data_IF_627653835255
#
_entry.id   IF_627653835255
#
_cell.length_a   1.000
_cell.length_b   1.000
_cell.length_c   1.000
_cell.angle_alpha   90.00
_cell.angle_beta   90.00
_cell.angle_gamma   90.00
#
_symmetry.space_group_name_H-M   'P 1'
#
loop_
_entity.id
_entity.type
_entity.pdbx_description
1 polymer ?
#
# COMPACT_ATOMS: atom_id res chain seq x y z
N UNK A 1 18.68 -5.88 -13.38
CA UNK A 1 17.46 -6.56 -12.96
C UNK A 1 18.32 -8.36 -12.70
N UNK A 2 17.16 -8.57 -11.96
CA UNK A 2 17.65 -10.39 -10.73
C UNK A 2 16.53 -10.86 -11.06
N UNK A 3 16.69 -12.28 -10.93
CA UNK A 3 15.37 -13.23 -10.88
C UNK A 3 16.07 -14.11 -9.55
N UNK A 4 14.49 -14.54 -9.01
CA UNK A 4 14.92 -15.35 -7.63
C UNK A 4 14.26 -16.37 -8.07
N UNK A 5 14.56 -17.35 -7.70
CA UNK A 5 14.07 -19.05 -7.48
C UNK A 5 13.64 -19.20 -6.75
N UNK A 6 12.45 -19.89 -6.20
CA UNK A 6 11.72 -20.44 -5.04
C UNK A 6 11.66 -21.68 -5.32
N UNK A 7 10.82 -22.74 -4.38
CA UNK A 7 10.73 -23.99 -4.89
C UNK A 7 9.37 -24.49 -5.96
N UNK A 8 8.54 -23.10 -6.02
CA UNK A 8 7.57 -23.32 -6.59
C UNK A 8 7.51 -22.59 -7.74
N UNK A 9 7.93 -21.18 -7.70
CA UNK A 9 7.96 -20.02 -8.75
C UNK A 9 9.15 -19.47 -8.76
N UNK A 10 8.77 -18.51 -9.72
CA UNK A 10 10.27 -17.65 -9.82
C UNK A 10 9.62 -16.07 -10.21
N UNK A 11 10.45 -15.20 -9.08
CA UNK A 11 10.11 -13.84 -9.44
C UNK A 11 11.13 -12.85 -10.42
N UNK A 12 10.99 -11.70 -11.32
CA UNK A 12 11.85 -11.14 -12.10
C UNK A 12 11.86 -9.79 -11.21
N UNK A 13 12.80 -9.45 -10.65
CA UNK A 13 13.16 -8.14 -9.83
C UNK A 13 13.84 -6.92 -10.85
N UNK A 14 13.26 -5.47 -10.30
CA UNK A 14 13.44 -4.92 -11.46
C UNK A 14 14.22 -3.73 -11.27
N UNK A 15 15.37 -4.15 -10.00
CA UNK A 15 16.54 -3.25 -10.32
C UNK A 15 17.75 -4.53 -9.56
N UNK A 16 18.71 -4.25 -9.11
CA UNK A 16 19.81 -4.34 -8.55
C UNK A 16 20.23 -4.50 -7.34
N UNK A 17 19.49 -3.49 -6.99
CA UNK A 17 20.03 -2.52 -5.32
C UNK A 17 18.88 -3.00 -4.32
N UNK A 18 18.76 -4.63 -4.12
CA UNK A 18 18.00 -4.85 -3.36
C UNK A 18 18.55 -5.65 -1.73
N UNK A 19 17.51 -5.56 -0.69
CA UNK A 19 18.41 -5.86 0.73
C UNK A 19 18.53 -7.49 0.61
N UNK A 20 19.00 -8.05 1.75
CA UNK A 20 19.09 -9.39 1.91
C UNK A 20 17.70 -9.86 2.66
N UNK A 21 16.76 -8.84 3.46
CA UNK A 21 15.79 -9.65 3.99
C UNK A 21 14.49 -9.54 3.41
N UNK A 22 14.64 -8.28 1.78
CA UNK A 22 13.89 -8.29 0.81
C UNK A 22 14.09 -9.74 0.60
N UNK A 23 14.88 -9.87 -0.40
CA UNK A 23 14.99 -10.85 -0.77
C UNK A 23 14.24 -12.17 0.11
N UNK A 24 15.11 -12.36 1.34
CA UNK A 24 14.22 -13.30 1.93
C UNK A 24 13.03 -13.95 2.17
N UNK A 25 12.14 -12.81 2.09
CA UNK A 25 10.84 -12.50 1.94
C UNK A 25 10.05 -12.79 0.42
N UNK A 26 11.11 -12.09 -0.30
CA UNK A 26 10.67 -12.67 -1.36
C UNK A 26 10.38 -14.28 -2.02
N UNK A 27 12.05 -14.93 -1.58
CA UNK A 27 12.17 -16.44 -1.44
C UNK A 27 11.13 -17.01 -1.01
N UNK A 28 10.67 -16.63 0.57
CA UNK A 28 9.62 -16.97 1.33
C UNK A 28 8.29 -17.21 0.23
N UNK A 29 8.14 -16.64 0.07
CA UNK A 29 6.62 -16.30 -0.82
C UNK A 29 6.84 -17.04 -2.00
N UNK A 30 8.17 -17.24 -2.67
CA UNK A 30 8.59 -17.97 -4.05
C UNK A 30 8.37 -19.94 -3.84
N UNK A 31 8.41 -19.88 -2.44
CA UNK A 31 8.19 -21.55 -1.38
C UNK A 31 7.04 -21.86 -1.20
N UNK A 32 6.04 -21.23 -1.41
CA UNK A 32 4.27 -21.54 -1.53
C UNK A 32 3.82 -21.81 -2.62
N UNK A 33 3.02 -23.06 -2.56
CA UNK A 33 2.81 -23.91 -3.35
C UNK A 33 1.36 -23.51 -4.39
N UNK A 34 0.73 -22.28 -3.71
CA UNK A 34 -0.47 -21.97 -3.91
C UNK A 34 -0.13 -20.34 -5.36
N UNK A 35 0.93 -20.16 -5.16
CA UNK A 35 1.34 -19.38 -6.23
C UNK A 35 1.94 -19.89 -7.33
N UNK A 36 2.34 -21.13 -7.23
CA UNK A 36 3.02 -21.73 -8.07
C UNK A 36 2.79 -20.88 -9.78
N UNK A 37 1.41 -20.74 -10.33
CA UNK A 37 1.01 -20.53 -11.43
C UNK A 37 1.04 -18.84 -11.52
N UNK A 38 1.43 -17.98 -10.66
CA UNK A 38 1.35 -17.03 -10.48
C UNK A 38 2.61 -15.78 -11.47
N UNK A 39 2.23 -15.14 -12.15
CA UNK A 39 3.11 -14.11 -12.14
C UNK A 39 3.84 -13.32 -11.49
N UNK A 40 4.85 -13.26 -10.98
CA UNK A 40 5.05 -12.64 -9.78
C UNK A 40 6.45 -11.15 -10.17
N UNK A 41 6.33 -9.93 -9.95
CA UNK A 41 7.34 -9.22 -10.29
C UNK A 41 7.40 -8.16 -9.46
N UNK A 42 8.78 -8.03 -9.08
CA UNK A 42 9.23 -6.61 -7.78
C UNK A 42 9.68 -5.29 -8.45
N UNK A 43 8.93 -4.43 -8.21
CA UNK A 43 9.49 -3.08 -8.35
C UNK A 43 10.47 -2.45 -8.20
N UNK A 44 11.16 -1.63 -8.88
CA UNK A 44 12.62 -0.85 -8.56
C UNK A 44 12.32 -0.81 -7.24
N UNK A 45 11.33 -0.29 -6.25
CA UNK A 45 11.27 0.74 -4.88
C UNK A 45 10.76 -0.66 -4.05
N UNK A 46 11.28 -1.42 -3.96
CA UNK A 46 10.85 -2.85 -3.11
C UNK A 46 11.83 -2.61 -2.05
N UNK A 47 11.24 -3.32 -1.10
CA UNK A 47 12.13 -2.99 0.04
C UNK A 47 10.99 -3.80 1.31
N UNK A 48 12.25 -4.48 2.29
CA UNK A 48 10.93 -5.76 3.24
C UNK A 48 9.65 -4.65 3.92
N UNK A 49 8.71 -5.86 4.09
CA UNK A 49 7.48 -5.29 5.03
C UNK A 49 7.55 -6.22 6.04
N UNK A 50 6.11 -5.77 6.50
CA UNK A 50 5.75 -6.70 7.24
C UNK A 50 5.10 -8.32 6.64
N UNK A 51 5.88 -9.39 6.95
CA UNK A 51 5.91 -10.29 6.28
C UNK A 51 5.79 -10.54 4.94
N UNK A 52 5.48 -9.76 3.97
CA UNK A 52 5.94 -9.75 2.58
C UNK A 52 6.22 -8.22 2.13
N UNK A 53 6.95 -8.67 1.03
CA UNK A 53 8.09 -7.31 0.48
C UNK A 53 6.89 -6.22 0.21
N UNK A 54 7.01 -5.02 0.32
CA UNK A 54 6.59 -4.10 -0.67
C UNK A 54 7.47 -3.59 -1.86
N UNK A 55 6.84 -3.61 -2.69
CA UNK A 55 7.36 -3.31 -4.79
C UNK A 55 6.70 -4.16 -5.16
N UNK A 56 5.82 -5.18 -4.55
CA UNK A 56 5.11 -6.75 -5.56
C UNK A 56 3.80 -6.54 -6.21
N UNK A 57 3.80 -7.01 -7.45
CA UNK A 57 2.59 -7.12 -8.06
C UNK A 57 2.33 -9.05 -8.69
N UNK A 58 1.58 -9.14 -8.48
CA UNK A 58 1.32 -10.79 -9.15
C UNK A 58 -0.01 -11.13 -9.29
N UNK A 59 -0.41 -11.88 -10.72
CA UNK A 59 -1.75 -12.26 -10.92
C UNK A 59 -2.03 -13.38 -9.97
N UNK A 60 -3.58 -13.60 -9.38
CA UNK A 60 -4.44 -13.96 -8.81
C UNK A 60 -5.35 -15.04 -9.63
N UNK A 61 -5.74 -16.09 -8.77
CA UNK A 61 -7.01 -16.78 -8.99
C UNK A 61 -7.76 -16.63 -8.56
N UNK A 62 -7.96 -17.99 -7.71
CA UNK A 62 -8.78 -18.83 -6.85
C UNK A 62 -8.19 -18.33 -5.11
N UNK A 63 -7.17 -17.79 -5.24
CA UNK A 63 -6.36 -17.77 -3.65
C UNK A 63 -6.01 -16.37 -3.60
N UNK A 64 -6.10 -15.72 -2.62
CA UNK A 64 -4.98 -14.51 -2.26
C UNK A 64 -4.79 -14.17 -0.82
N UNK A 65 -4.09 -13.96 -0.72
CA UNK A 65 -3.03 -13.68 0.50
C UNK A 65 -3.35 -12.41 0.80
N UNK A 66 -4.28 -11.93 1.88
CA UNK A 66 -4.42 -10.29 2.06
C UNK A 66 -3.29 -9.70 2.61
N UNK A 67 -2.43 -10.16 3.32
CA UNK A 67 -1.16 -9.81 3.65
C UNK A 67 -0.19 -9.17 2.82
N UNK A 68 -0.54 -9.94 1.30
CA UNK A 68 -0.26 -9.41 0.27
C UNK A 68 -0.71 -7.96 -0.51
N UNK A 69 -1.74 -7.67 -0.43
CA UNK A 69 -2.32 -6.23 -0.49
C UNK A 69 -1.75 -5.02 0.58
N UNK A 70 -1.99 -5.35 1.93
CA UNK A 70 -0.88 -4.41 2.70
C UNK A 70 -2.27 -4.04 3.93
N UNK A 71 -2.23 -3.54 4.47
CA UNK A 71 -3.44 -3.12 5.78
C UNK A 71 -3.70 -1.72 5.19
N UNK A 72 -3.56 -1.34 4.18
CA UNK A 72 -3.95 -0.13 3.93
C UNK A 72 -3.92 0.09 2.66
N UNK A 73 -5.20 -1.02 2.44
CA UNK A 73 -6.37 -1.20 1.48
C UNK A 73 -6.78 0.18 0.72
N UNK A 74 -6.20 0.43 -1.03
CA UNK A 74 -6.75 1.47 -1.19
C UNK A 74 -5.77 2.77 -0.94
N UNK A 75 -4.54 2.75 -0.31
CA UNK A 75 -3.71 3.43 -0.09
C UNK A 75 -3.11 4.25 -1.69
N UNK A 76 -3.05 5.70 -1.59
CA UNK A 76 -2.72 5.62 -2.86
C UNK A 76 -3.12 7.68 -3.04
N UNK A 77 -2.78 8.16 -4.44
CA UNK A 77 -2.20 9.40 -4.70
C UNK A 77 -3.48 10.25 -5.50
N UNK A 78 -4.06 11.30 -5.23
CA UNK A 78 -4.98 12.36 -5.93
C UNK A 78 -3.88 13.43 -6.52
N UNK A 79 -3.46 13.33 -7.52
CA UNK A 79 -2.85 15.10 -7.99
C UNK A 79 -4.08 15.39 -8.67
N UNK A 80 -4.37 16.80 -8.34
CA UNK A 80 -5.03 17.92 -9.03
C UNK A 80 -4.21 19.34 -9.08
N UNK A 81 -4.64 18.78 -10.83
CA UNK A 81 -3.24 20.67 -10.78
C UNK A 81 -4.61 21.94 -11.27
N UNK A 82 -4.19 22.87 -10.63
CA UNK A 82 -4.58 24.17 -10.26
C UNK A 82 -4.77 25.63 -11.02
N UNK A 83 -4.96 26.40 -11.44
CA UNK A 83 -5.35 27.43 -12.12
C UNK A 83 -4.48 28.50 -12.01
N UNK A 84 -4.25 28.70 -10.76
CA UNK A 84 -3.65 29.32 -9.64
C UNK A 84 -1.96 29.19 -9.55
N UNK A 85 -1.25 30.22 -9.86
CA UNK A 85 0.29 30.24 -10.50
C UNK A 85 0.67 30.76 -9.26
N UNK A 86 0.45 31.32 -8.21
CA UNK A 86 0.41 31.71 -6.89
C UNK A 86 -0.50 31.55 -5.88
N UNK A 87 0.12 31.53 -4.54
CA UNK A 87 -0.34 30.92 -3.62
C UNK A 87 0.03 31.72 -2.56
N UNK A 88 -0.55 31.62 -1.19
CA UNK A 88 -0.28 32.00 -0.14
C UNK A 88 -0.46 30.87 1.08
N UNK A 89 1.19 30.18 1.00
CA UNK A 89 1.31 28.83 1.76
C UNK A 89 1.29 29.34 3.21
N UNK A 90 1.11 29.82 4.19
CA UNK A 90 0.95 30.00 5.34
C UNK A 90 -0.70 29.89 5.46
N UNK A 91 -1.60 30.50 4.45
CA UNK A 91 -2.99 30.39 4.63
C UNK A 91 -3.42 28.72 4.30
N UNK A 92 -2.78 28.18 3.52
CA UNK A 92 -3.05 26.71 2.71
C UNK A 92 -2.73 25.81 4.33
N UNK A 93 -1.38 26.33 4.74
CA UNK A 93 -0.95 25.52 6.20
C UNK A 93 -2.15 25.46 7.27
N UNK A 94 -2.47 26.93 7.22
CA UNK A 94 -3.89 26.81 8.10
C UNK A 94 -4.95 26.23 8.07
N UNK A 95 -5.33 26.41 6.44
CA UNK A 95 -6.67 25.89 6.40
C UNK A 95 -6.45 23.96 6.34
N UNK A 96 -5.23 23.60 5.92
CA UNK A 96 -4.89 22.02 6.14
C UNK A 96 -4.80 21.60 7.57
N UNK A 97 -4.29 22.33 8.80
CA UNK A 97 -4.54 22.44 10.13
C UNK A 97 -5.53 22.43 10.67
N UNK A 98 -6.44 23.04 10.36
CA UNK A 98 -7.95 22.91 10.77
C UNK A 98 -9.21 22.20 10.39
N UNK A 99 -8.48 22.46 8.98
CA UNK A 99 -9.92 21.54 8.14
C UNK A 99 -9.63 20.26 7.64
N UNK A 100 -8.81 19.45 7.78
CA UNK A 100 -7.92 18.08 7.68
C UNK A 100 -7.43 17.27 8.67
N UNK A 101 -8.30 16.60 9.97
CA UNK A 101 -8.28 15.92 10.42
C UNK A 101 -6.68 14.65 10.45
N UNK A 102 -5.75 14.50 11.44
CA UNK A 102 -4.62 14.37 10.56
C UNK A 102 -4.23 12.77 11.81
N UNK A 103 -3.34 12.11 11.66
CA UNK A 103 -2.99 11.17 12.84
C UNK A 103 -4.10 10.02 13.19
N UNK A 104 -4.61 10.24 14.12
CA UNK A 104 -5.24 9.43 14.90
C UNK A 104 -6.83 10.10 14.80
N UNK A 105 -6.99 11.42 14.15
CA UNK A 105 -7.92 12.03 14.71
C UNK A 105 -8.81 11.71 13.19
N UNK A 106 -10.33 11.96 13.27
CA UNK A 106 -11.38 12.23 12.13
C UNK A 106 -12.40 12.92 12.32
N UNK A 107 -12.99 13.39 11.35
CA UNK A 107 -14.12 14.42 11.19
C UNK A 107 -15.16 13.78 12.55
N UNK A 108 -16.14 14.75 13.11
CA UNK A 108 -17.09 14.50 14.21
C UNK A 108 -18.15 14.09 13.58
N UNK A 109 -18.33 14.67 12.53
CA UNK A 109 -19.66 14.42 11.80
C UNK A 109 -19.30 14.18 10.03
N UNK A 110 -19.90 13.14 9.97
CA UNK A 110 -19.75 12.36 7.93
C UNK A 110 -19.73 13.73 7.43
N UNK A 111 -18.90 13.48 6.69
CA UNK A 111 -18.76 14.36 5.60
C UNK A 111 -19.54 14.20 4.08
N UNK A 112 -20.00 13.03 4.15
CA UNK A 112 -20.44 12.32 2.87
C UNK A 112 -21.06 10.94 3.06
N UNK A 113 -22.07 10.60 2.37
CA UNK A 113 -22.86 9.71 2.31
C UNK A 113 -22.42 8.27 1.22
N UNK A 114 -21.56 7.89 1.78
CA UNK A 114 -21.18 6.36 1.20
C UNK A 114 -21.73 4.94 1.67
N UNK A 115 -23.47 4.67 1.27
CA UNK A 115 -24.05 3.72 1.81
C UNK A 115 -23.77 1.96 1.15
N UNK A 116 -22.77 1.87 0.96
CA UNK A 116 -22.16 0.73 0.43
C UNK A 116 -20.83 0.37 1.53
N UNK A 117 -20.74 0.87 2.58
CA UNK A 117 -19.95 0.79 3.41
C UNK A 117 -20.62 -0.37 4.33
N UNK A 118 -22.19 -0.37 4.26
CA UNK A 118 -23.21 -1.44 5.32
C UNK A 118 -23.15 -2.71 4.27
N UNK A 119 -22.56 -2.77 3.15
CA UNK A 119 -22.85 -3.88 2.56
C UNK A 119 -21.44 -4.68 2.81
N UNK A 120 -20.44 -4.49 4.04
CA UNK A 120 -19.37 -5.17 3.95
C UNK A 120 -19.36 -6.49 4.61
N UNK A 121 -19.18 -7.79 4.50
CA UNK A 121 -18.97 -8.89 5.27
C UNK A 121 -18.31 -8.73 6.41
N UNK A 122 -17.00 -8.10 6.28
CA UNK A 122 -16.12 -7.86 7.23
C UNK A 122 -16.18 -7.09 8.67
N UNK A 123 -16.21 -7.65 9.60
CA UNK A 123 -16.71 -6.75 10.87
C UNK A 123 -15.60 -5.54 11.03
N UNK A 124 -16.44 -4.56 10.82
CA UNK A 124 -15.60 -3.00 10.76
C UNK A 124 -16.49 -2.16 11.82
N UNK A 125 -15.83 -1.32 12.23
CA UNK A 125 -16.66 0.26 12.84
C UNK A 125 -17.32 1.49 12.05
N UNK A 126 -18.40 1.20 11.38
CA UNK A 126 -19.07 1.92 10.05
C UNK A 126 -19.14 3.14 10.49
N UNK A 127 -19.83 3.89 11.32
CA UNK A 127 -19.55 5.01 11.94
C UNK A 127 -18.25 5.74 11.87
N UNK A 128 -17.24 5.18 12.77
CA UNK A 128 -15.82 5.34 12.21
C UNK A 128 -15.37 5.88 10.77
N UNK A 129 -15.59 4.64 9.98
CA UNK A 129 -15.21 4.95 8.87
C UNK A 129 -15.90 5.84 7.84
N UNK A 130 -17.47 6.00 8.26
CA UNK A 130 -17.65 7.56 7.72
C UNK A 130 -17.31 8.83 8.13
N UNK A 131 -17.03 8.79 9.62
CA UNK A 131 -16.13 10.29 9.96
C UNK A 131 -14.51 10.03 9.50
N UNK A 132 -14.38 9.22 9.36
CA UNK A 132 -12.76 9.48 9.07
C UNK A 132 -12.73 10.02 7.19
N UNK A 133 -14.00 9.99 6.46
CA UNK A 133 -13.77 10.55 5.01
C UNK A 133 -12.98 11.70 4.94
N UNK A 134 -12.41 12.19 4.23
CA UNK A 134 -11.98 13.58 4.53
C UNK A 134 -10.62 13.97 5.36
N UNK A 135 -9.80 12.93 6.04
CA UNK A 135 -9.09 12.55 7.09
C UNK A 135 -7.75 12.10 6.46
N UNK A 136 -6.67 12.92 6.95
CA UNK A 136 -5.13 12.28 5.79
C UNK A 136 -4.64 11.11 6.74
N UNK A 137 -4.93 11.14 8.02
CA UNK A 137 -4.35 9.65 8.67
C UNK A 137 -2.49 10.07 9.18
N UNK A 138 -1.63 8.99 9.40
CA UNK A 138 -0.22 9.45 9.69
C UNK A 138 0.46 8.49 9.36
N UNK A 139 2.11 8.43 9.61
CA UNK A 139 2.96 7.79 8.67
C UNK A 139 3.33 8.09 7.44
N UNK A 140 3.16 7.95 6.58
CA UNK A 140 3.70 7.83 5.44
C UNK A 140 2.76 8.88 4.33
N UNK A 141 1.43 9.37 4.95
CA UNK A 141 0.51 10.39 4.49
C UNK A 141 1.31 11.75 4.20
N UNK A 142 0.95 12.65 3.21
CA UNK A 142 1.30 13.83 3.35
C UNK A 142 0.15 14.60 2.07
N UNK A 143 0.06 16.12 2.45
CA UNK A 143 -0.30 16.87 1.74
C UNK A 143 0.72 17.67 0.79
N UNK A 144 0.80 17.84 -0.53
CA UNK A 144 2.06 18.31 -1.30
C UNK A 144 1.47 19.52 -1.87
N UNK A 145 1.96 20.79 -2.14
CA UNK A 145 1.81 21.67 -3.38
C UNK A 145 3.30 21.84 -3.91
N UNK A 146 3.17 21.11 -5.47
CA UNK A 146 3.62 20.82 -6.33
C UNK A 146 4.04 21.54 -7.08
N UNK A 147 5.38 22.53 -7.97
CA UNK A 147 5.12 23.04 -8.78
C UNK A 147 6.11 22.41 -9.82
N UNK A 148 5.65 22.67 -11.36
CA UNK A 148 6.31 21.67 -12.75
C UNK A 148 7.32 22.81 -13.57
N UNK A 149 7.95 22.75 -14.55
CA UNK A 149 8.75 23.69 -15.21
C UNK A 149 7.97 24.64 -15.49
N UNK A 150 6.49 24.24 -16.45
CA UNK A 150 6.04 25.21 -17.19
C UNK A 150 5.12 26.53 -15.76
N UNK A 151 5.43 26.10 -14.70
CA UNK A 151 5.10 27.05 -13.48
C UNK A 151 3.55 26.48 -13.03
N UNK A 152 2.62 25.44 -13.44
CA UNK A 152 1.58 25.35 -12.78
C UNK A 152 1.68 24.63 -11.33
N UNK A 153 0.87 24.66 -10.47
CA UNK A 153 0.56 24.44 -9.02
C UNK A 153 0.06 23.18 -8.99
N UNK A 154 -0.11 22.13 -8.62
CA UNK A 154 -0.40 20.57 -8.04
C UNK A 154 -0.21 20.51 -6.95
N UNK A 155 -1.78 20.10 -6.46
CA UNK A 155 -2.17 19.86 -4.76
C UNK A 155 -1.84 18.53 -4.83
N UNK A 156 -1.07 17.75 -4.22
CA UNK A 156 -0.97 16.37 -4.66
C UNK A 156 -1.28 15.54 -2.69
N UNK A 157 -2.24 14.75 -3.18
CA UNK A 157 -2.82 14.03 -1.50
C UNK A 157 -2.40 12.67 -1.44
N UNK A 158 -1.77 12.06 -0.30
CA UNK A 158 -1.28 10.90 -0.18
C UNK A 158 -2.26 10.20 1.36
N UNK A 159 -3.14 9.18 0.65
CA UNK A 159 -3.48 9.04 1.69
C UNK A 159 -4.66 7.54 1.03
N UNK A 160 -4.82 7.12 2.28
CA UNK A 160 -5.51 5.46 1.68
C UNK A 160 -7.33 5.95 2.90
N UNK A 161 -7.48 3.86 3.00
CA UNK A 161 -8.62 3.72 3.72
C UNK A 161 -9.10 3.91 5.21
N UNK A 162 -8.06 4.78 5.49
CA UNK A 162 -7.49 4.83 7.15
C UNK A 162 -8.18 3.48 8.21
N UNK A 163 -8.55 3.65 9.31
CA UNK A 163 -8.57 1.98 9.99
C UNK A 163 -9.41 0.97 9.15
N UNK A 164 -10.46 1.18 8.39
CA UNK A 164 -11.23 0.86 7.55
C UNK A 164 -10.90 -0.73 6.83
N UNK A 165 -9.73 0.07 6.16
CA UNK A 165 -8.66 -1.10 5.89
C UNK A 165 -8.00 -2.42 6.55
N UNK A 166 -7.47 -1.68 7.73
CA UNK A 166 -7.18 -2.36 8.39
C UNK A 166 -7.72 -3.34 9.57
N UNK A 167 -9.04 -2.93 9.53
CA UNK A 167 -10.14 -3.94 10.08
C UNK A 167 -10.20 -5.23 9.09
N UNK A 168 -10.49 -4.64 7.78
CA UNK A 168 -10.85 -5.15 7.23
C UNK A 168 -9.71 -6.46 6.51
N UNK A 169 -8.54 -6.10 6.41
CA UNK A 169 -6.79 -6.86 6.12
C UNK A 169 -7.19 -7.43 7.04
N UNK A 170 -7.03 -7.49 8.65
CA UNK A 170 -6.77 -8.22 9.97
C UNK A 170 -8.19 -9.42 9.54
N UNK A 171 -9.53 -9.00 9.41
CA UNK A 171 -10.44 -9.74 9.19
C UNK A 171 -10.00 -10.93 8.54
N UNK A 172 -9.59 -10.80 7.04
CA UNK A 172 -8.92 -11.74 6.22
C UNK A 172 -8.38 -12.47 6.04
N UNK A 173 -7.00 -11.99 6.98
CA UNK A 173 -6.02 -12.26 7.17
C UNK A 173 -6.02 -13.48 8.26
N UNK A 174 -6.78 -13.04 9.31
CA UNK A 174 -6.81 -14.46 10.70
C UNK A 174 -8.01 -15.43 10.47
N UNK A 175 -9.46 -14.81 9.20
CA UNK A 175 -10.12 -15.77 8.93
C UNK A 175 -9.03 -16.87 7.57
N UNK A 176 -8.00 -16.84 7.12
CA UNK A 176 -7.11 -17.18 5.87
C UNK A 176 -6.46 -17.99 6.66
N UNK A 177 -5.96 -17.22 8.03
CA UNK A 177 -5.23 -18.27 8.84
C UNK A 177 -6.01 -19.67 9.57
N UNK A 178 -7.07 -19.22 10.29
CA UNK A 178 -7.87 -20.21 10.88
C UNK A 178 -8.34 -21.33 9.88
N UNK A 179 -8.58 -21.12 8.60
CA UNK A 179 -8.89 -21.48 7.48
C UNK A 179 -8.13 -22.50 7.31
N UNK A 180 -6.49 -21.88 6.83
CA UNK A 180 -5.68 -23.23 6.54
C UNK A 180 -4.99 -23.96 7.59
N UNK A 181 -5.34 -23.79 8.77
CA UNK A 181 -5.16 -24.35 10.65
C UNK A 181 -6.17 -25.35 10.63
N UNK A 182 -7.36 -25.25 10.28
CA UNK A 182 -9.10 -26.20 10.54
C UNK A 182 -8.35 -27.56 9.35
N UNK A 183 -8.10 -26.62 8.05
CA UNK A 183 -7.95 -27.82 6.88
C UNK A 183 -6.52 -28.61 6.96
N UNK A 184 -5.61 -28.37 7.49
CA UNK A 184 -4.10 -29.45 7.72
C UNK A 184 -4.52 -30.05 9.07
N UNK A 185 -5.05 -29.83 10.09
CA UNK A 185 -5.55 -30.53 10.97
C UNK A 185 -6.60 -31.50 10.59
N UNK A 186 -7.70 -31.49 10.06
CA UNK A 186 -8.57 -32.17 9.75
C UNK A 186 -7.91 -33.41 8.87
N UNK A 187 -6.82 -32.60 7.57
CA UNK A 187 -5.98 -33.72 7.09
C UNK A 187 -5.43 -35.12 7.80
N UNK A 188 -4.37 -33.88 8.63
CA UNK A 188 -3.76 -34.69 9.64
C UNK A 188 -4.81 -36.27 10.81
N UNK A 189 -5.99 -35.37 10.91
CA UNK A 189 -7.02 -36.34 11.83
C UNK A 189 -7.14 -37.59 11.14
N UNK A 190 -7.40 -37.39 9.33
CA UNK A 190 -7.70 -38.80 8.77
C UNK A 190 -6.94 -39.46 8.76
N UNK A 191 -5.33 -38.90 8.57
CA UNK A 191 -4.22 -40.03 7.89
C UNK A 191 -4.10 -40.61 9.48
N UNK A 192 -3.88 -40.11 10.29
CA UNK A 192 -3.34 -40.45 12.16
C UNK A 192 -4.74 -41.89 12.43
N UNK A 193 -5.90 -41.52 11.64
CA UNK A 193 -7.09 -42.13 12.26
C UNK A 193 -6.90 -43.58 11.21
N UNK A 194 -6.41 -43.34 9.94
CA UNK A 194 -6.52 -44.68 9.18
C UNK A 194 -5.30 -44.98 9.78
N UNK A 195 -3.67 -44.69 10.01
CA UNK A 195 -2.68 -45.22 10.32
C UNK A 195 -3.01 -46.30 12.12
N UNK A 196 -3.66 -45.74 12.99
CA UNK A 196 -3.95 -46.19 14.37
C UNK A 196 -5.01 -47.51 14.36
N UNK A 197 -6.23 -46.96 13.36
CA UNK A 197 -7.09 -48.70 13.00
C UNK A 197 -6.30 -49.19 12.39
N UNK A 198 -5.29 -49.18 11.31
CA UNK A 198 -4.37 -50.53 10.58
C UNK A 198 -3.87 -50.84 11.23
N UNK A 199 -3.12 -50.14 12.90
CA UNK A 199 -2.25 -50.89 13.76
C UNK A 199 -3.28 -51.33 15.16
N UNK A 200 -4.28 -51.32 15.31
CA UNK A 200 -5.12 -51.93 16.07
C UNK A 200 -4.96 -50.91 17.51
N UNK A 201 -4.60 -49.42 17.39
CA UNK A 201 -4.24 -48.58 18.34
C UNK A 201 -5.51 -47.45 18.43
N UNK A 202 -6.88 -47.80 18.36
CA UNK A 202 -7.81 -47.32 18.32
C UNK A 202 -8.08 -46.28 19.51
N UNK A 203 -7.50 -46.48 20.63
CA UNK A 203 -7.73 -46.30 22.04
C UNK A 203 -6.30 -45.37 22.11
N UNK A 204 -5.41 -44.86 21.24
CA UNK A 204 -5.07 -43.37 21.05
C UNK A 204 -5.22 -42.05 19.99
N UNK A 205 -6.34 -42.70 19.51
CA UNK A 205 -6.91 -41.81 18.68
C UNK A 205 -7.38 -40.47 19.51
N UNK A 206 -8.11 -40.31 20.37
CA UNK A 206 -8.32 -39.23 20.95
C UNK A 206 -7.63 -38.57 21.67
N UNK A 207 -6.10 -38.89 22.22
CA UNK A 207 -4.80 -38.23 22.73
C UNK A 207 -4.10 -37.62 21.34
N UNK A 208 -4.23 -38.04 20.63
CA UNK A 208 -3.19 -37.74 19.26
C UNK A 208 -4.12 -36.74 18.62
N UNK A 209 -5.58 -36.76 18.10
CA UNK A 209 -6.26 -35.53 17.84
C UNK A 209 -6.06 -34.58 19.00
N UNK A 210 -6.10 -34.77 19.58
CA UNK A 210 -5.85 -33.95 21.00
C UNK A 210 -4.41 -32.80 20.61
N UNK A 211 -3.74 -33.71 20.66
CA UNK A 211 -2.26 -32.89 20.47
C UNK A 211 -2.29 -32.32 19.03
N UNK A 212 -2.82 -32.92 17.38
CA UNK A 212 -2.82 -32.23 16.41
C UNK A 212 -3.58 -30.88 16.58
N UNK A 213 -4.44 -30.87 16.98
CA UNK A 213 -5.11 -29.59 17.46
C UNK A 213 -4.20 -28.52 18.04
N UNK A 214 -3.18 -28.78 18.50
CA UNK A 214 -2.48 -27.24 19.05
C UNK A 214 -0.99 -27.19 17.84
N UNK A 215 -0.98 -27.57 16.93
CA UNK A 215 -0.40 -27.83 15.67
C UNK A 215 -0.31 -26.34 14.52
N UNK A 216 0.66 -25.71 14.43
CA UNK A 216 0.42 -24.68 13.36
C UNK A 216 0.46 -24.83 11.52
N UNK A 217 -0.15 -24.09 11.19
CA UNK A 217 -0.06 -24.14 9.82
C UNK A 217 1.27 -24.73 9.27
N UNK A 218 1.72 -25.56 8.20
CA UNK A 218 2.96 -25.13 7.11
C UNK A 218 3.16 -24.24 6.59
N UNK A 219 2.23 -23.23 6.67
CA UNK A 219 2.22 -21.81 5.77
C UNK A 219 2.03 -20.57 7.14
N UNK A 220 3.34 -19.62 6.65
CA UNK A 220 3.47 -18.96 7.62
C UNK A 220 2.32 -18.36 7.84
N UNK A 221 1.83 -17.59 8.97
CA UNK A 221 0.65 -16.63 9.01
C UNK A 221 0.70 -15.61 8.29
N UNK A 222 1.77 -15.19 7.83
CA UNK A 222 1.86 -14.06 7.12
C UNK A 222 1.38 -13.99 5.54
N UNK A 223 1.29 -15.31 5.05
CA UNK A 223 1.19 -16.09 3.86
C UNK A 223 0.13 -16.92 3.81
N UNK A 224 -0.41 -16.43 4.86
CA UNK A 224 -1.98 -17.68 4.68
C UNK A 224 -2.84 -16.70 3.64
N UNK A 225 -3.63 -17.65 2.73
CA UNK A 225 -4.68 -17.07 1.85
C UNK A 225 -6.04 -17.65 2.09
N UNK A 226 -7.06 -16.77 1.69
CA UNK A 226 -8.37 -17.30 1.41
C UNK A 226 -9.11 -17.80 0.26
N UNK A 227 -9.92 -18.61 0.41
CA UNK A 227 -10.34 -19.38 -1.06
C UNK A 227 -11.63 -19.41 -0.67
N UNK A 228 -11.97 -19.96 -2.10
CA UNK A 228 -13.92 -20.02 -2.41
C UNK A 228 -14.71 -19.07 -1.88
N UNK A 229 -15.94 -19.29 -0.66
CA UNK A 229 -16.46 -17.93 -0.43
C UNK A 229 -15.80 -16.73 0.60
N UNK A 230 -14.38 -17.23 1.28
CA UNK A 230 -13.97 -15.90 1.54
C UNK A 230 -13.00 -15.29 0.83
N UNK A 231 -12.94 -15.89 -0.38
CA UNK A 231 -12.11 -15.14 -1.53
C UNK A 231 -13.12 -14.03 -2.42
N UNK A 232 -14.24 -14.58 -2.16
CA UNK A 232 -15.77 -13.64 -3.03
C UNK A 232 -15.46 -12.69 -1.95
N UNK A 233 -15.68 -12.67 -0.91
CA UNK A 233 -16.31 -11.56 0.47
C UNK A 233 -14.91 -10.81 0.28
N UNK A 234 -13.59 -11.25 0.23
CA UNK A 234 -12.70 -10.69 0.53
C UNK A 234 -12.49 -9.27 -0.83
N UNK A 235 -12.76 -10.10 -2.29
CA UNK A 235 -12.90 -9.54 -3.50
C UNK A 235 -13.79 -8.17 -3.38
N UNK A 236 -14.84 -8.44 -2.42
CA UNK A 236 -16.29 -7.51 -2.73
C UNK A 236 -16.13 -6.57 -1.47
N UNK A 237 -15.94 -6.57 -0.29
CA UNK A 237 -14.70 -6.15 0.40
C UNK A 237 -13.94 -5.48 0.10
N UNK A 238 -12.85 -5.38 -0.44
CA UNK A 238 -11.63 -4.54 -1.17
C UNK A 238 -11.96 -3.63 -2.01
N UNK A 239 -13.55 -3.72 -2.86
CA UNK A 239 -13.93 -2.82 -4.08
C UNK A 239 -14.87 -1.82 -3.09
N UNK A 240 -15.27 -2.02 -1.87
CA UNK A 240 -15.95 -0.99 -1.07
C UNK A 240 -14.65 -0.25 -0.13
N UNK A 241 -13.50 -0.86 0.33
CA UNK A 241 -12.78 0.32 1.06
C UNK A 241 -11.83 0.54 0.31
N UNK A 242 -11.38 -0.02 -1.48
CA UNK A 242 -10.76 1.18 -2.32
C UNK A 242 -11.61 2.21 -2.65
N UNK A 243 -13.15 2.30 -2.63
CA UNK A 243 -14.17 3.11 -2.55
C UNK A 243 -13.99 4.46 -1.94
N UNK A 244 -13.49 3.53 -0.89
CA UNK A 244 -14.35 4.66 0.42
C UNK A 244 -12.78 5.50 0.73
N UNK A 245 -11.45 5.05 -0.09
CA UNK A 245 -10.24 5.57 -0.16
C UNK A 245 -9.69 6.54 -1.15
N UNK A 246 -10.57 5.95 -2.36
CA UNK A 246 -10.82 7.07 -3.28
C UNK A 246 -11.49 8.87 -2.73
N UNK A 247 -12.89 8.18 -2.34
CA UNK A 247 -13.91 9.34 -1.41
C UNK A 247 -13.01 9.62 -0.55
N UNK A 248 -12.17 9.37 0.28
CA UNK A 248 -11.08 9.98 1.13
C UNK A 248 -10.31 10.89 0.90
N UNK A 249 -9.60 10.96 -0.52
CA UNK A 249 -8.71 11.56 -1.31
C UNK A 249 -9.30 13.11 -1.71
N UNK A 250 -10.53 12.51 -2.57
CA UNK A 250 -10.93 13.45 -2.78
C UNK A 250 -12.31 14.73 -1.75
N UNK A 251 -12.48 13.89 -1.18
CA UNK A 251 -12.46 15.07 0.45
C UNK A 251 -12.21 16.16 0.74
N UNK A 252 -10.60 15.70 1.20
CA UNK A 252 -9.19 16.38 1.48
C UNK A 252 -9.46 17.61 0.65
N UNK A 253 -9.49 16.84 -0.94
CA UNK A 253 -9.37 17.88 -1.78
C UNK A 253 -9.72 18.59 -2.02
N UNK A 254 -11.08 18.89 -2.22
CA UNK A 254 -12.76 18.93 -2.31
C UNK A 254 -12.48 20.71 -1.09
N UNK A 255 -12.28 20.22 0.18
CA UNK A 255 -11.64 20.76 1.09
C UNK A 255 -10.97 22.09 1.08
N UNK A 256 -9.89 21.35 0.67
CA UNK A 256 -8.89 22.32 0.08
C UNK A 256 -9.27 23.47 -0.68
N UNK A 257 -9.55 22.91 -1.81
CA UNK A 257 -9.93 23.84 -3.08
C UNK A 257 -11.05 24.75 -2.85
N UNK A 258 -11.74 24.50 -1.75
CA UNK A 258 -12.91 25.16 -1.72
C UNK A 258 -12.89 26.43 -0.42
N UNK A 259 -12.19 26.43 0.54
CA UNK A 259 -11.43 27.15 1.56
C UNK A 259 -10.43 27.74 0.89
N UNK A 260 -9.31 27.72 -0.20
CA UNK A 260 -8.49 28.45 -0.75
C UNK A 260 -8.97 29.01 -1.67
N UNK A 261 -10.31 28.82 -2.22
CA UNK A 261 -11.05 29.31 -3.47
C UNK A 261 -10.23 29.48 -4.80
N UNK A 262 -9.95 27.73 -4.81
CA UNK A 262 -8.58 27.54 -6.24
C UNK A 262 -9.72 27.09 -7.09
N UNK A 263 -9.09 26.61 -8.24
CA UNK A 263 -10.31 26.37 -9.79
C UNK A 263 -9.36 24.76 -10.21
N UNK A 264 -9.75 24.06 -9.93
CA UNK A 264 -9.09 22.80 -10.68
C UNK A 264 -9.19 23.05 -12.37
N UNK A 265 -8.32 22.70 -12.89
CA UNK A 265 -8.01 22.90 -14.49
C UNK A 265 -7.91 21.02 -14.63
N UNK A 266 -7.08 20.05 -13.97
CA UNK A 266 -6.90 18.43 -14.33
C UNK A 266 -6.62 17.68 -13.28
N UNK A 267 -7.55 16.57 -12.70
CA UNK A 267 -6.92 15.66 -11.81
C UNK A 267 -7.46 13.99 -12.32
N UNK A 268 -6.43 13.43 -11.34
CA UNK A 268 -6.46 11.88 -11.70
C UNK A 268 -5.66 11.02 -10.27
N UNK A 269 -6.25 10.01 -10.03
CA UNK A 269 -5.60 9.05 -8.84
C UNK A 269 -4.73 7.95 -9.24
N UNK A 270 -3.66 7.96 -8.38
CA UNK A 270 -3.45 6.62 -8.64
C UNK A 270 -3.48 5.48 -7.36
N UNK A 271 -3.53 4.46 -7.22
CA UNK A 271 -3.83 3.35 -5.70
C UNK A 271 -2.53 2.40 -5.79
N UNK A 272 -1.62 2.04 -4.84
CA UNK A 272 -0.80 1.38 -4.82
C UNK A 272 -1.11 -0.35 -3.86
N UNK A 273 -2.41 -0.44 -2.93
CA UNK A 273 -2.65 -1.33 -2.26
C UNK A 273 -3.90 -1.86 -2.55
N UNK A 274 -3.68 -2.55 -3.85
CA UNK A 274 -5.56 -3.13 -4.13
C UNK A 274 -4.96 -4.36 -4.79
N UNK A 275 -6.26 -4.31 -4.88
CA UNK A 275 -6.68 -6.30 -6.52
C UNK A 275 -7.49 -5.39 -7.44
N UNK A 276 -6.61 -5.42 -8.73
CA UNK A 276 -7.35 -5.15 -10.03
C UNK A 276 -8.59 -5.71 -10.07
N UNK A 277 -9.92 -5.94 -9.63
CA UNK A 277 -10.59 -7.22 -10.00
C UNK A 277 -10.99 -7.39 -10.69
N UNK A 278 -10.87 -7.04 -11.77
CA UNK A 278 -10.89 -7.10 -13.41
C UNK A 278 -10.22 -7.94 -14.28
N UNK A 279 -8.59 -7.61 -13.34
CA UNK A 279 -7.67 -8.62 -14.15
C UNK A 279 -6.98 -9.55 -12.91
N UNK A 280 -7.70 -9.31 -12.31
CA UNK A 280 -6.97 -10.43 -10.85
C UNK A 280 -5.52 -10.39 -10.85
N UNK A 281 -4.89 -8.65 -10.70
CA UNK A 281 -3.75 -8.50 -10.37
C UNK A 281 -3.74 -7.58 -9.24
N UNK A 282 -2.90 -8.35 -8.21
CA UNK A 282 -2.86 -8.17 -6.82
C UNK A 282 -0.88 -6.81 -7.11
N UNK A 283 -1.33 -5.50 -6.34
CA UNK A 283 -0.58 -4.74 -6.24
C UNK A 283 0.18 -4.80 -4.43
N UNK A 284 0.75 -4.16 -4.39
CA UNK A 284 1.35 -4.30 -3.01
C UNK A 284 2.75 -3.17 -3.56
N UNK A 285 2.41 -1.81 -2.59
CA UNK A 285 3.48 -0.54 -2.87
C UNK A 285 3.73 -0.58 -4.37
N UNK A 286 2.93 -1.55 -5.51
CA UNK A 286 2.69 -1.05 -6.92
C UNK A 286 1.87 -0.48 -7.50
N UNK A 287 1.53 0.46 -8.46
CA UNK A 287 0.50 1.30 -9.36
C UNK A 287 0.27 0.57 -10.52
N UNK A 288 -1.01 0.75 -10.96
CA UNK A 288 -1.36 0.06 -12.32
C UNK A 288 -0.35 1.10 -13.44
N UNK A 289 -0.44 0.67 -14.37
CA UNK A 289 0.73 1.34 -15.57
C UNK A 289 0.41 0.97 -17.55
N UNK A 290 -1.11 0.98 -17.35
CA UNK A 290 -1.58 0.68 -18.49
C UNK A 290 -1.50 1.52 -19.65
N UNK A 291 -1.17 1.12 -20.87
CA UNK A 291 -0.91 1.94 -22.11
C UNK A 291 -2.14 2.91 -21.77
N UNK A 292 -1.24 4.73 -21.96
CA UNK A 292 -1.92 6.03 -21.62
C UNK A 292 -2.14 5.83 -20.79
N UNK A 293 -2.45 5.29 -19.57
CA UNK A 293 -2.54 5.58 -17.77
C UNK A 293 -1.86 6.35 -17.26
N UNK A 294 -2.73 7.78 -16.61
CA UNK A 294 -1.50 8.81 -16.21
C UNK A 294 -1.50 8.05 -15.01
N UNK A 295 -0.17 8.33 -14.28
CA UNK A 295 0.16 8.17 -12.86
C UNK A 295 0.90 8.76 -12.36
N UNK A 296 0.55 9.27 -10.62
CA UNK A 296 1.74 10.00 -10.22
C UNK A 296 3.08 8.61 -9.25
N UNK A 297 4.53 8.92 -9.23
CA UNK A 297 5.17 8.34 -8.48
C UNK A 297 6.44 9.61 -7.67
N UNK A 298 5.78 9.72 -6.22
CA UNK A 298 6.26 10.97 -5.22
C UNK A 298 7.97 10.00 -4.80
N UNK A 299 9.09 10.54 -4.77
CA UNK A 299 10.36 10.43 -4.38
C UNK A 299 10.26 10.48 -2.96
N UNK A 300 10.61 11.79 -2.79
CA UNK A 300 10.17 12.60 -1.07
C UNK A 300 9.86 13.78 -1.18
N UNK A 301 9.95 14.28 0.09
CA UNK A 301 9.28 15.79 0.64
C UNK A 301 10.09 16.90 0.07
N UNK A 302 11.52 16.57 -0.25
CA UNK A 302 12.34 17.83 -1.24
C UNK A 302 12.16 17.54 -2.63
N UNK A 303 12.15 15.98 -3.31
CA UNK A 303 12.66 15.67 -4.60
C UNK A 303 11.31 15.86 -5.52
N UNK A 304 9.76 15.77 -4.86
CA UNK A 304 9.02 15.67 -5.50
C UNK A 304 8.31 14.18 -6.04
N UNK A 305 8.01 14.50 -6.99
CA UNK A 305 6.90 13.30 -7.28
C UNK A 305 6.92 13.55 -8.93
N UNK A 306 7.23 12.29 -9.60
CA UNK A 306 7.31 12.02 -11.37
C UNK A 306 5.60 11.75 -11.68
N UNK A 307 5.22 12.70 -12.71
CA UNK A 307 3.90 12.18 -13.24
C UNK A 307 4.34 11.55 -14.67
N UNK A 308 3.87 10.37 -14.74
CA UNK A 308 4.13 9.54 -15.88
C UNK A 308 3.01 9.20 -16.51
N UNK A 309 3.12 8.37 -17.71
CA UNK A 309 2.52 7.79 -18.33
C UNK A 309 2.36 6.29 -18.86
N UNK A 310 1.49 5.27 -18.22
CA UNK A 310 2.54 4.02 -18.79
C UNK A 310 2.60 3.26 -20.34
N UNK A 311 3.17 2.13 -20.36
CA UNK A 311 3.12 2.05 -21.51
C UNK A 311 2.67 0.75 -21.67
N UNK A 312 1.83 0.14 -21.14
CA UNK A 312 1.55 -0.79 -20.71
C UNK A 312 1.93 -2.46 -21.13
N UNK A 313 3.41 -2.44 -20.33
CA UNK A 313 4.47 -3.63 -20.24
C UNK A 313 3.89 -4.62 -19.92
N UNK A 314 3.15 -5.95 -20.46
CA UNK A 314 2.83 -7.25 -19.86
C UNK A 314 3.63 -7.46 -18.69
N UNK A 315 5.56 -7.45 -19.00
CA UNK A 315 6.39 -7.94 -19.04
C UNK A 315 6.47 -7.76 -16.44
N UNK A 316 5.93 -6.41 -16.93
CA UNK A 316 5.67 -5.86 -15.44
C UNK A 316 4.28 -5.76 -14.44
N UNK A 317 3.33 -6.74 -15.43
CA UNK A 317 1.86 -7.20 -14.88
C UNK A 317 1.11 -5.49 -15.01
N UNK A 318 1.14 -4.80 -16.31
CA UNK A 318 1.38 -3.53 -16.18
C UNK A 318 1.02 -2.83 -15.37
N UNK A 319 2.38 -2.47 -14.81
CA UNK A 319 2.71 -2.24 -13.28
C UNK A 319 3.94 -1.06 -12.92
N UNK A 320 4.04 0.01 -12.07
CA UNK A 320 5.05 0.75 -12.07
C UNK A 320 5.27 0.95 -10.58
N UNK A 321 6.35 1.13 -10.01
CA UNK A 321 7.01 1.28 -8.50
C UNK A 321 5.36 2.55 -8.07
N UNK A 322 5.70 2.35 -7.03
CA UNK A 322 4.47 3.48 -6.20
C UNK A 322 5.17 4.58 -6.19
N UNK A 323 6.74 4.11 -5.37
CA UNK A 323 7.47 5.86 -4.72
C UNK A 323 9.11 5.44 -5.32
N UNK A 324 9.86 6.04 -4.51
CA UNK A 324 11.01 5.76 -4.61
C UNK A 324 12.36 4.48 -3.37
N UNK A 325 11.26 3.97 -2.96
CA UNK A 325 11.69 2.77 -2.18
C UNK A 325 12.48 3.87 -0.91
N UNK A 326 12.73 2.87 0.60
CA UNK A 326 13.22 3.39 0.93
C UNK A 326 14.66 2.10 1.42
N UNK A 327 15.73 3.42 1.65
CA UNK A 327 16.77 2.59 1.88
C UNK A 327 17.47 2.67 3.53
N UNK A 328 16.90 3.16 4.43
CA UNK A 328 17.08 2.63 5.92
C UNK A 328 15.51 2.82 6.42
N UNK A 329 15.26 1.50 7.63
CA UNK A 329 14.39 1.51 7.98
C UNK A 329 13.46 2.72 8.64
N UNK A 330 12.47 2.45 9.59
CA UNK A 330 11.82 3.79 9.97
C UNK A 330 12.52 3.85 11.83
N UNK A 331 13.07 3.26 12.18
CA UNK A 331 14.06 3.04 13.29
C UNK A 331 15.30 3.61 12.87
N UNK A 332 15.83 3.11 11.98
CA UNK A 332 17.02 3.48 11.37
C UNK A 332 17.48 4.95 10.71
N UNK A 333 15.88 5.46 10.81
CA UNK A 333 16.39 6.92 10.19
C UNK A 333 16.10 7.60 11.71
N UNK A 334 15.92 7.65 12.52
CA UNK A 334 15.75 7.90 13.73
C UNK A 334 17.27 8.21 14.45
N UNK A 335 17.70 7.35 14.56
CA UNK A 335 18.97 7.14 14.45
C UNK A 335 20.40 7.76 13.91
N UNK A 336 19.71 7.25 12.41
CA UNK A 336 20.72 7.96 11.35
C UNK A 336 20.99 9.69 11.14
N UNK A 337 19.90 9.74 11.28
CA UNK A 337 19.39 11.42 10.85
C UNK A 337 19.46 12.50 11.47
N UNK A 338 20.29 13.75 11.48
CA UNK A 338 20.08 14.71 12.46
C UNK A 338 19.09 15.44 12.26
N UNK A 339 18.14 16.38 13.25
CA UNK A 339 16.99 17.48 12.74
C UNK A 339 17.52 18.12 11.88
N UNK A 340 18.72 19.08 12.09
CA UNK A 340 19.74 19.72 11.47
C UNK A 340 20.02 19.68 10.10
N UNK A 341 20.58 18.43 9.89
CA UNK A 341 20.38 17.67 8.29
C UNK A 341 18.86 18.16 7.63
N UNK A 342 17.77 17.58 8.23
CA UNK A 342 16.81 17.11 8.22
C UNK A 342 16.03 18.83 7.41
N UNK A 343 16.21 19.82 8.69
CA UNK A 343 16.25 21.21 8.13
C UNK A 343 17.00 21.65 7.21
N UNK A 344 17.84 21.58 7.25
CA UNK A 344 19.19 22.15 5.95
C UNK A 344 18.37 20.99 4.53
N UNK A 345 18.21 20.28 4.72
CA UNK A 345 17.65 19.40 3.16
C UNK A 345 16.23 20.11 2.52
N UNK A 346 15.50 20.48 3.70
CA UNK A 346 14.22 21.07 3.10
C UNK A 346 14.32 22.89 2.97
N UNK A 347 15.13 22.86 2.63
CA UNK A 347 15.28 24.42 3.13
C UNK A 347 14.53 25.26 1.24
N UNK A 348 13.79 26.48 1.07
CA UNK A 348 13.22 26.51 0.18
C UNK A 348 11.94 26.10 -0.02
N UNK A 349 11.40 24.99 1.10
CA UNK A 349 9.94 24.28 0.82
C UNK A 349 9.57 24.61 1.86
N UNK A 350 8.29 25.27 1.69
CA UNK A 350 7.28 25.74 3.23
C UNK A 350 6.76 24.43 3.80
N UNK A 351 7.02 24.40 5.08
CA UNK A 351 6.71 23.08 6.29
C UNK A 351 6.91 23.65 7.35
N UNK A 352 5.29 23.34 7.73
CA UNK A 352 5.35 23.13 9.42
C UNK A 352 5.90 21.94 10.19
N UNK A 353 5.94 20.84 8.95
CA UNK A 353 6.20 18.99 9.62
C UNK A 353 7.66 18.76 9.58
N UNK A 354 8.43 19.55 9.64
CA UNK A 354 9.76 19.49 9.57
C UNK A 354 10.63 19.27 11.17
N UNK A 355 10.13 18.18 11.93
CA UNK A 355 10.49 18.04 13.34
C UNK A 355 10.88 16.36 13.89
N UNK A 356 11.58 16.15 14.65
CA UNK A 356 12.08 15.24 15.29
C UNK A 356 11.04 14.06 15.35
N UNK A 357 9.86 14.45 15.15
CA UNK A 357 8.49 12.98 15.13
C UNK A 357 8.41 12.51 13.85
N UNK A 358 8.75 13.26 12.83
CA UNK A 358 9.01 13.02 11.06
C UNK A 358 9.89 12.91 10.63
N UNK A 359 11.30 12.77 11.36
CA UNK A 359 12.38 12.81 10.62
C UNK A 359 12.63 11.30 10.38
N UNK A 360 12.28 10.39 10.41
CA UNK A 360 11.97 8.96 9.60
C UNK A 360 11.10 9.21 8.21
N UNK A 361 11.17 10.30 7.82
CA UNK A 361 10.20 10.77 6.26
C UNK A 361 11.16 11.85 5.69
N UNK A 362 12.39 11.95 6.28
CA UNK A 362 13.71 13.02 5.63
C UNK A 362 13.84 12.34 4.32
N UNK A 363 14.63 13.44 3.71
CA UNK A 363 14.31 13.02 1.90
C UNK A 363 16.05 11.89 1.68
N UNK A 364 16.85 12.02 2.55
CA UNK A 364 17.57 11.34 2.69
C UNK A 364 17.74 9.49 3.21
N UNK A 365 16.76 9.15 3.35
CA UNK A 365 16.14 7.76 4.02
C UNK A 365 15.67 7.08 2.89
N UNK A 366 15.75 7.51 1.59
CA UNK A 366 14.77 7.22 0.39
C UNK A 366 15.48 6.99 -0.73
N UNK A 367 15.75 5.91 -1.67
CA UNK A 367 16.64 5.64 -2.88
C UNK A 367 16.76 7.27 -4.04
N UNK A 368 17.44 7.40 -4.45
CA UNK A 368 17.61 8.39 -5.06
C UNK A 368 16.53 8.75 -6.74
N UNK A 369 15.83 9.99 -7.01
CA UNK A 369 15.10 10.21 -7.77
C UNK A 369 16.26 9.14 -9.42
N UNK A 370 17.05 9.48 -9.70
CA UNK A 370 17.99 9.11 -10.76
C UNK A 370 18.21 7.92 -10.79
N UNK A 371 18.00 6.80 -9.64
CA UNK A 371 17.89 5.26 -9.82
C UNK A 371 16.63 4.97 -10.22
N UNK A 372 15.32 5.42 -9.43
CA UNK A 372 13.94 5.42 -10.20
C UNK A 372 13.68 5.69 -11.50
N UNK A 373 13.81 6.49 -11.85
CA UNK A 373 14.03 7.30 -13.23
C UNK A 373 14.70 6.27 -14.04
N UNK A 374 16.05 5.76 -13.99
CA UNK A 374 16.44 4.33 -15.01
C UNK A 374 15.88 3.11 -14.85
N UNK A 375 15.23 2.81 -13.95
CA UNK A 375 15.03 1.36 -13.47
C UNK A 375 13.39 1.39 -14.35
N UNK A 376 12.41 2.42 -14.17
CA UNK A 376 11.00 2.74 -14.69
C UNK A 376 10.81 2.58 -16.14
N UNK A 377 12.16 3.09 -16.81
CA UNK A 377 11.85 2.96 -18.63
C UNK A 377 11.07 2.45 -19.08
N UNK A 378 11.35 0.96 -18.56
CA UNK A 378 10.26 0.15 -19.43
C UNK A 378 9.20 -0.09 -19.71
N UNK A 379 8.51 0.73 -18.45
CA UNK A 379 6.70 0.10 -17.97
C UNK A 379 6.20 1.71 -17.49
N UNK A 380 7.20 3.25 -17.90
CA UNK A 380 6.26 4.42 -18.20
C UNK A 380 6.90 5.46 -18.83
N UNK A 381 6.99 6.43 -19.43
CA UNK A 381 6.99 7.67 -19.64
C UNK A 381 7.08 8.58 -19.29
N UNK A 382 8.33 9.45 -18.69
CA UNK A 382 7.89 10.32 -17.36
C UNK A 382 7.67 11.71 -18.65
N UNK A 383 6.59 12.28 -17.93
CA UNK A 383 5.92 13.29 -18.50
C UNK A 383 6.21 14.74 -17.54
N UNK A 384 6.43 15.15 -16.68
CA UNK A 384 6.57 15.85 -15.66
C UNK A 384 7.42 15.31 -14.59
N UNK A 385 8.14 16.38 -14.20
CA UNK A 385 8.75 16.48 -12.51
C UNK A 385 7.74 17.74 -12.23
N UNK A 386 7.51 17.19 -10.74
CA UNK A 386 6.57 18.43 -10.20
C UNK A 386 7.94 18.17 -9.00
N UNK A 387 8.16 19.70 -8.39
CA UNK A 387 8.83 19.82 -7.13
C UNK A 387 8.04 20.61 -5.79
N UNK A 388 7.87 19.98 -4.54
CA UNK A 388 7.18 20.44 -3.36
C UNK A 388 7.56 22.23 -3.63
N UNK A 389 6.55 23.23 -2.81
CA UNK A 389 6.83 24.42 -2.60
C UNK A 389 6.29 24.19 -1.45
N UNK A 390 5.25 23.69 -0.77
CA UNK A 390 4.89 23.05 0.68
C UNK A 390 4.52 21.46 0.51
N UNK A 391 4.92 21.37 1.85
CA UNK A 391 4.81 20.05 1.96
C UNK A 391 4.00 19.86 3.79
N UNK A 392 2.95 18.82 3.89
CA UNK A 392 2.18 18.51 5.25
C UNK A 392 2.54 17.82 5.40
N UNK A 393 2.88 16.85 6.45
CA UNK A 393 2.72 15.74 7.11
C UNK A 393 2.30 15.61 8.66
N UNK A 394 1.09 14.56 8.95
CA UNK A 394 0.54 14.45 10.29
C UNK A 394 2.06 13.81 10.99
N UNK A 395 1.90 14.56 12.03
CA UNK A 395 3.00 14.15 13.18
C UNK A 395 2.58 14.14 14.76
#
# INVERSE_FOLDING_TARGET
MLELNGKYNTAKVFTDNIDNETISQVIELLNQDYIKDAKIRIMPDCHAGTGCVIGTTMTISDKVCPNLVGVDIGCGMLAVRIAEKDVDLPKLDDVINTYVPAGFNVNDEPLGNFSHLNDLVAPANISLAYCSIGSLGGGNHFIELDKDDDGNLWLVIHTGSRHLGLEVAKHYQELAYKQLKDLDVCDKIKAVIADLKAKGREKEIEKTINALKMHEPHIPKSLCYVSGQAFKDYIHDMEIVQKHAELNRKYIADTIIEKMGWHICEEFQTIHNYIDTKNLILRKGSVSARDGEKLIIPINMRDGSLICVGKGNPDWNYSAPHGAGRILSRSEAKDAVGIDEFRESMKGIYSSSVMESTIDESPMVYKPMEEIMENIKDTVDIVKVIKPVYNFKAH
#
